data_IF_535102575568
#
_entry.id   IF_535102575568
#
_cell.length_a   1.000
_cell.length_b   1.000
_cell.length_c   1.000
_cell.angle_alpha   90.00
_cell.angle_beta   90.00
_cell.angle_gamma   90.00
#
_symmetry.space_group_name_H-M   'P 1'
#
loop_
_entity.id
_entity.type
_entity.pdbx_description
1 polymer ?
#
# COMPACT_ATOMS: atom_id res chain seq x y z
N UNK A 1 -20.56 -14.60 -13.09
CA UNK A 1 -21.41 -13.91 -11.73
C UNK A 1 -22.56 -14.34 -12.15
N UNK A 2 -23.55 -14.05 -12.68
CA UNK A 2 -25.52 -14.11 -12.47
C UNK A 2 -25.40 -15.50 -12.84
N UNK A 3 -25.23 -15.99 -13.93
CA UNK A 3 -25.54 -17.58 -14.59
C UNK A 3 -24.97 -18.71 -13.11
N UNK A 4 -23.98 -18.51 -12.57
CA UNK A 4 -23.78 -18.97 -11.35
C UNK A 4 -24.89 -19.32 -10.57
N UNK A 5 -25.34 -17.96 -9.86
CA UNK A 5 -26.45 -17.65 -8.94
C UNK A 5 -27.68 -18.11 -9.29
N UNK A 6 -28.19 -18.13 -10.86
CA UNK A 6 -29.65 -18.56 -11.24
C UNK A 6 -29.54 -20.49 -10.95
N UNK A 7 -28.77 -21.18 -11.03
CA UNK A 7 -28.61 -22.41 -11.18
C UNK A 7 -28.67 -22.97 -10.12
N UNK A 8 -28.10 -22.20 -8.77
CA UNK A 8 -28.63 -22.88 -7.51
C UNK A 8 -29.68 -22.68 -6.87
N UNK A 9 -30.17 -21.69 -7.23
CA UNK A 9 -32.17 -21.59 -7.55
C UNK A 9 -33.12 -22.60 -7.46
N UNK A 10 -32.39 -23.42 -9.40
CA UNK A 10 -33.44 -24.02 -9.44
C UNK A 10 -34.02 -25.39 -9.55
N UNK A 11 -33.17 -25.50 -8.27
CA UNK A 11 -32.60 -27.49 -8.00
C UNK A 11 -33.56 -27.17 -6.03
N UNK A 12 -34.72 -27.15 -6.34
CA UNK A 12 -35.84 -27.32 -4.70
C UNK A 12 -35.85 -28.43 -4.58
N UNK A 13 -35.87 -29.54 -3.48
CA UNK A 13 -36.89 -30.49 -3.04
C UNK A 13 -36.05 -31.32 -1.85
N UNK A 14 -36.60 -31.23 -0.47
CA UNK A 14 -36.68 -31.98 0.74
C UNK A 14 -35.05 -32.38 1.36
N UNK A 15 -34.61 -32.03 1.87
CA UNK A 15 -33.56 -32.40 3.22
C UNK A 15 -34.02 -32.35 4.58
N UNK A 16 -33.60 -33.58 5.44
CA UNK A 16 -33.69 -33.51 7.09
C UNK A 16 -33.14 -33.37 8.15
N UNK A 17 -33.06 -32.23 8.97
CA UNK A 17 -32.56 -32.07 10.15
C UNK A 17 -31.26 -33.06 10.64
N UNK A 18 -31.12 -34.34 9.95
CA UNK A 18 -30.49 -35.32 10.66
C UNK A 18 -28.85 -35.22 9.66
N UNK A 19 -29.02 -34.88 8.90
CA UNK A 19 -28.16 -34.06 7.50
C UNK A 19 -27.15 -32.82 8.63
N UNK A 20 -28.08 -32.41 9.49
CA UNK A 20 -27.17 -30.92 9.52
C UNK A 20 -26.14 -31.50 11.26
N UNK A 21 -26.73 -32.75 11.60
CA UNK A 21 -25.74 -32.77 12.80
C UNK A 21 -24.05 -34.14 12.80
N UNK A 22 -24.78 -34.42 11.13
CA UNK A 22 -23.48 -35.20 10.47
C UNK A 22 -21.95 -33.77 10.04
N UNK A 23 -22.81 -33.11 9.83
CA UNK A 23 -21.66 -31.13 9.40
C UNK A 23 -20.98 -31.03 10.79
N UNK A 24 -21.28 -31.50 11.51
CA UNK A 24 -20.63 -30.91 12.60
C UNK A 24 -19.42 -31.68 12.84
N UNK A 25 -19.36 -32.65 11.92
CA UNK A 25 -18.11 -33.56 12.52
C UNK A 25 -17.05 -33.40 11.24
N UNK A 26 -17.42 -31.65 10.63
CA UNK A 26 -16.31 -31.53 9.44
C UNK A 26 -15.12 -31.12 9.81
N UNK A 27 -14.33 -31.58 10.92
CA UNK A 27 -13.14 -31.28 11.62
C UNK A 27 -12.22 -32.60 11.31
N UNK A 28 -12.80 -33.75 10.88
CA UNK A 28 -11.89 -35.14 10.76
C UNK A 28 -11.97 -35.67 9.56
N UNK A 29 -12.64 -35.76 8.87
CA UNK A 29 -12.30 -36.21 7.34
C UNK A 29 -13.25 -35.82 5.84
N UNK A 30 -11.92 -35.00 5.43
CA UNK A 30 -12.91 -34.69 4.06
C UNK A 30 -13.21 -36.15 3.02
N UNK A 31 -13.11 -36.95 3.13
CA UNK A 31 -13.28 -38.21 2.07
C UNK A 31 -14.22 -38.48 2.56
N UNK A 32 -15.06 -38.73 3.69
CA UNK A 32 -15.80 -39.56 4.28
C UNK A 32 -17.62 -38.41 3.32
N UNK A 33 -17.48 -37.22 3.37
CA UNK A 33 -18.41 -36.53 2.82
C UNK A 33 -18.73 -36.15 1.37
N UNK A 34 -17.20 -36.99 0.77
CA UNK A 34 -17.12 -37.21 -0.56
C UNK A 34 -17.97 -38.65 -0.76
N UNK A 35 -17.58 -39.08 -0.15
CA UNK A 35 -18.40 -40.47 -0.12
C UNK A 35 -19.52 -40.94 -0.07
N UNK A 36 -20.06 -40.57 1.10
CA UNK A 36 -21.11 -40.92 1.81
C UNK A 36 -22.60 -39.95 1.67
N UNK A 37 -22.92 -39.27 1.70
CA UNK A 37 -24.13 -38.29 2.02
C UNK A 37 -24.58 -37.30 0.62
N UNK A 38 -23.32 -35.73 0.76
CA UNK A 38 -23.49 -34.74 0.23
C UNK A 38 -24.47 -35.00 -0.85
N UNK A 39 -23.47 -35.41 -1.90
CA UNK A 39 -23.87 -35.86 -3.45
C UNK A 39 -24.49 -37.08 -4.19
N UNK A 40 -25.47 -37.44 -3.10
CA UNK A 40 -26.41 -38.39 -2.83
C UNK A 40 -27.46 -37.67 -3.10
N UNK A 41 -28.06 -37.72 -1.70
CA UNK A 41 -29.13 -36.57 -1.26
C UNK A 41 -29.73 -35.71 -2.56
N UNK A 42 -28.89 -34.48 -2.29
CA UNK A 42 -28.91 -33.71 -3.43
C UNK A 42 -29.40 -33.60 -5.23
N UNK A 43 -28.96 -34.87 -5.16
CA UNK A 43 -29.39 -35.43 -6.59
C UNK A 43 -30.47 -36.68 -7.31
N UNK A 44 -31.16 -36.62 -5.93
CA UNK A 44 -32.20 -37.61 -6.07
C UNK A 44 -33.04 -36.87 -6.84
N UNK A 45 -33.42 -35.55 -6.94
CA UNK A 45 -34.21 -34.69 -7.79
C UNK A 45 -33.48 -33.99 -9.54
N UNK A 46 -32.53 -34.42 -9.18
CA UNK A 46 -31.69 -34.05 -10.34
C UNK A 46 -31.79 -35.06 -11.56
N UNK A 47 -32.98 -34.83 -12.55
CA UNK A 47 -32.92 -35.81 -13.54
C UNK A 47 -31.95 -36.56 -14.52
N UNK A 48 -31.17 -35.45 -14.70
CA UNK A 48 -29.95 -36.21 -15.92
C UNK A 48 -28.64 -35.97 -15.60
N UNK A 49 -27.77 -36.49 -15.76
CA UNK A 49 -26.44 -37.22 -15.67
C UNK A 49 -25.79 -35.74 -15.89
N UNK A 50 -26.14 -35.35 -16.55
CA UNK A 50 -25.11 -33.48 -17.57
C UNK A 50 -25.32 -32.22 -16.93
N UNK A 51 -26.76 -32.21 -15.93
CA UNK A 51 -27.20 -31.59 -14.88
C UNK A 51 -26.80 -31.42 -14.12
N UNK A 52 -26.13 -32.64 -13.38
CA UNK A 52 -25.69 -33.13 -12.47
C UNK A 52 -24.07 -32.50 -12.24
N UNK A 53 -23.23 -33.20 -13.47
CA UNK A 53 -22.12 -32.25 -13.87
C UNK A 53 -21.53 -31.51 -13.24
N UNK A 54 -22.67 -30.50 -14.65
CA UNK A 54 -22.53 -29.17 -14.49
C UNK A 54 -23.05 -28.60 -13.50
N UNK A 55 -23.72 -29.00 -12.62
CA UNK A 55 -23.57 -28.18 -11.22
C UNK A 55 -22.41 -28.30 -10.28
N UNK A 56 -22.19 -29.70 -10.55
CA UNK A 56 -20.54 -30.01 -9.89
C UNK A 56 -19.34 -29.16 -10.22
N UNK A 57 -19.11 -28.88 -11.44
CA UNK A 57 -18.36 -28.15 -11.78
C UNK A 57 -18.39 -26.85 -11.66
N UNK A 58 -19.81 -26.49 -11.62
CA UNK A 58 -20.05 -24.82 -11.39
C UNK A 58 -19.63 -24.65 -9.70
N UNK A 59 -19.99 -24.96 -9.08
CA UNK A 59 -19.34 -25.61 -7.97
C UNK A 59 -18.11 -25.54 -7.19
N UNK A 60 -17.45 -26.30 -7.72
CA UNK A 60 -15.88 -26.51 -7.69
C UNK A 60 -14.97 -25.25 -8.05
N UNK A 61 -16.32 -24.64 -9.84
CA UNK A 61 -15.58 -23.32 -10.08
C UNK A 61 -15.30 -22.37 -9.19
N UNK A 62 -16.89 -22.01 -8.75
CA UNK A 62 -17.18 -20.82 -7.38
C UNK A 62 -15.35 -21.13 -6.79
N UNK A 63 -15.80 -22.45 -5.99
CA UNK A 63 -15.03 -22.77 -4.54
C UNK A 63 -13.50 -22.60 -5.06
N UNK A 64 -13.17 -22.58 -6.37
CA UNK A 64 -11.56 -22.31 -7.18
C UNK A 64 -11.57 -20.74 -7.04
N UNK A 65 -12.51 -20.38 -7.56
CA UNK A 65 -12.83 -19.12 -7.65
C UNK A 65 -12.12 -17.79 -6.05
N UNK A 66 -13.56 -18.00 -5.48
CA UNK A 66 -13.20 -17.50 -4.38
C UNK A 66 -12.30 -17.98 -3.21
N UNK A 67 -12.04 -19.16 -3.09
CA UNK A 67 -10.73 -19.87 -2.23
C UNK A 67 -9.79 -20.13 -2.30
N UNK A 68 -9.60 -20.77 -3.52
CA UNK A 68 -8.62 -20.86 -4.72
C UNK A 68 -8.30 -22.65 -4.61
N UNK A 69 -7.00 -23.45 -5.80
CA UNK A 69 -7.79 -24.14 -5.85
C UNK A 69 -7.79 -25.74 -4.99
N UNK A 70 -6.76 -25.37 -4.33
CA UNK A 70 -6.44 -26.61 -2.76
C UNK A 70 -7.90 -26.73 -1.82
N UNK A 71 -8.84 -25.70 -1.58
CA UNK A 71 -9.94 -25.27 -1.24
C UNK A 71 -11.31 -25.35 -1.86
N UNK A 72 -11.01 -25.60 -2.98
CA UNK A 72 -12.46 -25.86 -4.00
C UNK A 72 -12.76 -26.56 -3.88
N UNK A 73 -12.99 -27.85 -3.46
CA UNK A 73 -14.21 -28.38 -2.56
C UNK A 73 -14.83 -28.36 -1.39
N UNK A 74 -13.78 -27.49 -0.61
CA UNK A 74 -14.23 -27.02 0.53
C UNK A 74 -15.52 -25.50 0.75
N UNK A 75 -14.11 -25.03 -0.52
CA UNK A 75 -15.65 -23.35 -0.69
C UNK A 75 -16.73 -23.87 -1.44
N UNK A 76 -16.92 -25.10 -1.70
CA UNK A 76 -18.07 -25.27 -2.85
C UNK A 76 -18.89 -26.29 -1.54
N UNK A 77 -18.59 -26.76 -0.55
CA UNK A 77 -19.71 -27.35 0.29
C UNK A 77 -19.95 -26.29 1.25
N UNK A 78 -19.15 -24.98 1.44
CA UNK A 78 -19.86 -24.10 2.43
C UNK A 78 -20.84 -22.99 1.60
N UNK A 79 -20.65 -22.90 -0.03
CA UNK A 79 -21.65 -22.28 -0.55
C UNK A 79 -23.27 -22.85 -0.69
N UNK A 80 -22.84 -24.35 -0.59
CA UNK A 80 -23.65 -25.46 -0.65
C UNK A 80 -24.76 -24.94 0.71
N UNK A 81 -24.09 -25.38 1.97
CA UNK A 81 -24.26 -24.69 3.28
C UNK A 81 -25.47 -23.50 3.42
N UNK A 82 -24.23 -22.30 3.40
CA UNK A 82 -24.87 -20.70 3.08
C UNK A 82 -26.55 -20.97 2.33
N UNK A 83 -26.40 -21.20 1.15
CA UNK A 83 -27.67 -21.50 0.56
C UNK A 83 -28.66 -22.05 1.46
N UNK A 84 -28.93 -23.68 1.86
CA UNK A 84 -29.34 -24.32 3.02
C UNK A 84 -29.71 -22.92 4.34
N UNK A 85 -29.05 -22.52 4.80
CA UNK A 85 -29.23 -21.85 6.25
C UNK A 85 -29.54 -20.48 6.16
N UNK A 86 -29.94 -19.97 4.61
CA UNK A 86 -30.78 -18.57 4.42
C UNK A 86 -32.41 -18.80 4.91
N UNK A 87 -32.61 -20.22 4.82
CA UNK A 87 -34.10 -20.89 5.35
C UNK A 87 -34.52 -20.95 6.31
N UNK A 88 -33.45 -21.49 7.10
CA UNK A 88 -33.42 -22.46 8.91
C UNK A 88 -32.93 -21.67 9.58
N UNK A 89 -33.72 -21.59 10.79
CA UNK A 89 -33.40 -19.98 11.91
C UNK A 89 -32.44 -20.88 13.11
N UNK A 90 -32.29 -22.03 13.27
CA UNK A 90 -32.05 -22.83 14.51
C UNK A 90 -30.61 -23.26 13.79
N UNK A 91 -30.42 -23.62 12.92
CA UNK A 91 -28.72 -23.80 12.19
C UNK A 91 -27.84 -22.62 12.53
N UNK A 92 -28.35 -21.50 12.43
CA UNK A 92 -27.86 -20.42 12.13
C UNK A 92 -26.66 -20.15 12.70
N UNK A 93 -26.56 -19.96 13.93
CA UNK A 93 -25.44 -18.91 14.90
C UNK A 93 -24.36 -19.85 14.80
N UNK A 94 -24.31 -21.35 15.17
CA UNK A 94 -22.88 -21.97 15.24
C UNK A 94 -22.25 -22.38 14.38
N UNK A 95 -22.88 -22.57 12.75
CA UNK A 95 -22.68 -22.52 11.60
C UNK A 95 -22.12 -21.43 10.69
N UNK A 96 -22.52 -20.27 11.45
CA UNK A 96 -22.68 -18.72 10.61
C UNK A 96 -20.72 -18.45 11.68
N UNK A 97 -20.72 -19.27 12.92
CA UNK A 97 -19.14 -19.00 13.58
C UNK A 97 -17.84 -19.74 12.72
N UNK A 98 -18.14 -21.16 12.09
CA UNK A 98 -17.55 -21.74 11.82
C UNK A 98 -17.33 -21.47 10.50
N UNK A 99 -18.19 -21.11 9.67
CA UNK A 99 -18.98 -20.21 7.93
C UNK A 99 -17.35 -19.12 7.97
N UNK A 100 -17.75 -18.34 8.91
CA UNK A 100 -17.29 -17.37 8.69
C UNK A 100 -15.70 -17.54 9.19
N UNK A 101 -15.56 -18.22 9.93
CA UNK A 101 -14.10 -18.76 10.12
C UNK A 101 -13.34 -18.75 9.13
N UNK A 102 -13.98 -19.81 8.64
CA UNK A 102 -13.04 -20.71 7.33
C UNK A 102 -13.42 -19.61 5.97
N UNK A 103 -14.76 -18.82 5.92
CA UNK A 103 -14.32 -17.77 4.20
C UNK A 103 -14.05 -16.49 5.09
N UNK A 104 -13.61 -16.46 6.03
CA UNK A 104 -12.15 -15.36 6.79
C UNK A 104 -11.21 -15.52 6.76
N UNK A 105 -10.49 -17.09 6.90
CA UNK A 105 -9.67 -17.36 6.59
C UNK A 105 -9.08 -18.11 5.20
N UNK A 106 -9.84 -18.43 4.26
CA UNK A 106 -9.71 -18.95 3.20
C UNK A 106 -10.38 -18.23 2.05
N UNK A 107 -11.09 -17.23 1.96
CA UNK A 107 -11.74 -16.50 1.08
C UNK A 107 -10.12 -15.53 0.19
N UNK A 108 -10.26 -15.85 -1.13
CA UNK A 108 -8.99 -14.72 -2.03
C UNK A 108 -9.83 -13.27 -1.30
N UNK A 109 -9.10 -12.26 -1.58
CA UNK A 109 -8.58 -10.61 -1.27
C UNK A 109 -7.75 -10.66 -2.08
N UNK A 110 -8.24 -9.27 -2.71
CA UNK A 110 -7.35 -8.55 -3.32
C UNK A 110 -6.82 -7.16 -2.58
N UNK A 111 -5.42 -7.08 -2.54
CA UNK A 111 -4.84 -5.45 -2.04
C UNK A 111 -4.28 -4.65 -3.30
N UNK A 112 -4.55 -3.19 -3.32
CA UNK A 112 -3.86 -2.75 -4.52
C UNK A 112 -3.57 -1.49 -3.60
N UNK A 113 -1.90 -1.66 -4.16
CA UNK A 113 -1.31 -0.19 -3.65
C UNK A 113 -0.92 0.30 -4.94
N UNK A 114 -0.79 1.41 -4.62
CA UNK A 114 0.18 2.64 -5.40
C UNK A 114 1.27 3.56 -4.69
N UNK A 115 2.16 3.36 -5.35
CA UNK A 115 3.45 4.08 -4.50
C UNK A 115 4.33 4.84 -5.24
N UNK A 116 5.01 6.26 -4.49
CA UNK A 116 6.07 6.49 -5.21
C UNK A 116 6.51 7.08 -4.42
N UNK A 117 7.75 7.89 -5.45
CA UNK A 117 8.79 8.09 -4.39
C UNK A 117 8.85 9.40 -3.56
N UNK A 118 9.94 10.16 -3.35
CA UNK A 118 10.17 11.39 -2.66
C UNK A 118 9.39 12.78 -3.20
N UNK A 119 8.91 13.43 -1.86
CA UNK A 119 7.67 14.80 -2.20
C UNK A 119 8.27 15.47 -1.62
N UNK A 120 8.82 16.81 -2.12
CA UNK A 120 9.53 18.09 -1.49
C UNK A 120 8.27 19.40 -2.09
N UNK A 121 7.91 20.01 -1.05
CA UNK A 121 6.90 20.78 -1.46
C UNK A 121 7.00 22.18 -0.96
N UNK A 122 8.17 22.56 -0.95
CA UNK A 122 9.22 23.85 -0.31
C UNK A 122 9.89 24.23 -1.80
N UNK A 123 11.02 25.07 -1.80
CA UNK A 123 11.77 26.30 -2.75
C UNK A 123 10.84 26.34 -4.05
N UNK A 124 11.27 25.14 -5.15
CA UNK A 124 10.64 25.90 -6.37
C UNK A 124 9.37 25.41 -6.57
N UNK A 125 8.97 23.84 -5.57
CA UNK A 125 7.48 23.68 -5.94
C UNK A 125 6.96 24.43 -4.83
N UNK A 126 7.16 24.62 -3.75
CA UNK A 126 6.56 25.73 -3.16
C UNK A 126 6.24 27.06 -3.99
N UNK A 127 7.41 27.71 -4.43
CA UNK A 127 7.52 28.93 -4.90
C UNK A 127 6.00 29.07 -5.83
N UNK A 128 6.34 27.50 -6.68
CA UNK A 128 5.24 27.94 -7.98
C UNK A 128 3.96 27.49 -7.11
N UNK A 129 3.66 26.85 -6.42
CA UNK A 129 2.28 26.25 -5.80
C UNK A 129 1.60 27.82 -5.45
N UNK A 130 2.81 29.07 -4.94
CA UNK A 130 2.34 30.13 -4.16
C UNK A 130 1.97 31.26 -5.16
N UNK A 131 2.18 30.99 -6.55
CA UNK A 131 2.42 32.12 -7.38
C UNK A 131 0.92 31.76 -8.53
N UNK A 132 1.09 30.32 -8.36
CA UNK A 132 0.18 29.52 -9.42
C UNK A 132 -1.38 28.76 -8.89
N UNK A 133 -1.47 29.02 -7.84
CA UNK A 133 -2.20 28.36 -6.75
C UNK A 133 -1.46 26.72 -6.50
N UNK A 134 -2.00 26.03 -5.38
CA UNK A 134 -1.99 24.66 -4.63
C UNK A 134 -2.47 23.55 -5.34
N UNK A 135 -3.10 23.61 -5.90
CA UNK A 135 -3.95 22.68 -7.13
C UNK A 135 -3.26 22.95 -8.26
N UNK A 136 -2.24 23.29 -8.38
CA UNK A 136 -1.95 23.42 -10.29
C UNK A 136 -1.52 22.35 -10.58
N UNK A 137 -0.18 21.25 -9.64
CA UNK A 137 0.26 19.98 -10.11
C UNK A 137 -0.39 19.03 -10.89
N UNK A 138 -1.58 18.89 -10.17
CA UNK A 138 -2.49 17.75 -10.70
C UNK A 138 -3.69 18.12 -12.07
N UNK A 139 -4.14 19.53 -12.50
CA UNK A 139 -4.74 20.04 -13.00
C UNK A 139 -4.85 19.45 -13.84
N UNK A 140 -3.16 18.86 -14.85
CA UNK A 140 -3.22 18.73 -16.21
C UNK A 140 -2.56 16.95 -16.60
N UNK A 141 -2.38 16.22 -14.77
CA UNK A 141 -2.20 15.19 -14.82
C UNK A 141 -2.93 14.05 -13.44
N UNK A 142 -3.11 13.29 -13.60
CA UNK A 142 -3.91 12.23 -12.70
C UNK A 142 -3.22 11.31 -12.29
N UNK A 143 -2.59 11.13 -11.40
CA UNK A 143 -1.00 10.26 -10.85
C UNK A 143 -2.55 8.47 -10.85
N UNK A 144 -3.64 9.19 -10.41
CA UNK A 144 -4.66 8.20 -9.38
C UNK A 144 -4.95 7.82 -11.16
N UNK A 145 -5.23 7.97 -12.21
CA UNK A 145 -5.90 7.71 -13.53
C UNK A 145 -5.54 5.87 -13.57
N UNK A 146 -7.24 5.21 -13.41
CA UNK A 146 -7.34 3.72 -13.75
C UNK A 146 -7.17 3.12 -12.62
N UNK A 147 -6.80 3.39 -11.23
CA UNK A 147 -6.66 3.04 -10.12
C UNK A 147 -8.05 2.33 -9.12
N UNK A 148 -8.17 2.10 -8.36
CA UNK A 148 -9.54 1.57 -7.76
C UNK A 148 -9.75 2.74 -6.95
N UNK A 149 -10.62 3.35 -6.04
CA UNK A 149 -10.89 4.13 -4.83
C UNK A 149 -10.47 3.08 -3.41
N UNK A 150 -10.16 1.96 -3.37
CA UNK A 150 -10.06 1.12 -2.52
C UNK A 150 -8.16 0.90 -2.59
N UNK A 151 -7.67 1.25 -3.27
CA UNK A 151 -6.24 1.90 -3.57
C UNK A 151 -5.45 2.51 -2.47
N UNK A 152 -4.45 1.87 -1.75
CA UNK A 152 -3.63 2.10 -0.57
C UNK A 152 -2.79 3.15 -1.46
N UNK A 153 -2.60 4.73 -0.45
CA UNK A 153 -1.25 5.23 -1.78
C UNK A 153 -0.25 5.09 -0.16
N UNK A 154 1.07 5.02 -0.79
CA UNK A 154 2.00 4.97 0.08
C UNK A 154 3.03 6.76 -0.63
N UNK A 155 3.71 7.27 0.10
CA UNK A 155 4.70 8.19 -0.63
C UNK A 155 5.96 8.67 0.80
N UNK A 156 6.76 9.34 0.31
CA UNK A 156 7.75 9.71 1.42
C UNK A 156 7.23 11.54 1.48
N UNK A 157 7.77 12.51 2.28
CA UNK A 157 7.73 13.68 2.61
C UNK A 157 8.23 14.14 3.00
N UNK A 158 9.45 14.38 2.43
CA UNK A 158 10.91 15.04 2.64
C UNK A 158 11.12 16.60 3.20
N UNK A 159 9.56 17.28 3.14
CA UNK A 159 9.48 18.68 3.59
C UNK A 159 8.64 18.74 4.40
N UNK A 160 8.90 19.18 6.02
CA UNK A 160 8.27 19.19 6.83
C UNK A 160 7.06 20.65 6.56
N UNK A 161 5.70 20.51 6.83
CA UNK A 161 5.25 22.00 7.43
C UNK A 161 5.59 22.84 8.03
N UNK A 162 5.51 24.11 7.60
CA UNK A 162 5.24 25.30 8.74
C UNK A 162 4.51 26.06 7.77
N UNK A 163 4.02 27.47 9.25
CA UNK A 163 3.70 28.33 8.80
C UNK A 163 4.17 29.43 7.86
N UNK A 164 5.62 28.98 8.39
CA UNK A 164 6.79 30.19 7.83
C UNK A 164 7.54 28.99 7.04
N UNK A 165 7.01 29.29 5.36
CA UNK A 165 8.39 28.29 4.93
C UNK A 165 9.17 29.37 4.60
N UNK A 166 10.68 28.61 3.66
CA UNK A 166 11.44 29.25 3.36
C UNK A 166 11.51 29.23 1.33
N UNK A 167 10.03 29.17 0.57
CA UNK A 167 10.46 29.03 -0.45
C UNK A 167 10.71 29.92 -1.31
N UNK A 168 12.16 29.58 -1.54
CA UNK A 168 13.20 30.67 -2.51
C UNK A 168 13.88 29.55 -3.18
N UNK A 169 13.90 30.74 -4.81
CA UNK A 169 14.50 29.82 -5.63
C UNK A 169 15.96 29.11 -5.56
N UNK A 170 16.55 29.13 -4.24
CA UNK A 170 18.04 29.10 -3.81
C UNK A 170 18.19 27.50 -3.60
N UNK A 171 19.23 27.20 -3.87
CA UNK A 171 20.01 25.72 -3.72
C UNK A 171 20.02 25.26 -2.33
N UNK A 172 19.31 25.75 -1.38
CA UNK A 172 19.52 25.29 0.05
C UNK A 172 18.83 23.86 0.19
N UNK A 173 19.36 22.90 1.02
CA UNK A 173 19.12 21.18 1.77
C UNK A 173 18.00 21.78 2.70
N UNK A 174 17.54 23.18 2.85
CA UNK A 174 17.17 23.16 4.15
C UNK A 174 15.04 22.77 3.63
N UNK A 175 14.73 22.06 3.40
CA UNK A 175 13.30 22.13 3.21
C UNK A 175 12.04 22.19 4.00
N UNK A 176 11.37 23.42 3.95
CA UNK A 176 10.39 23.90 4.76
C UNK A 176 9.27 24.32 4.12
N UNK A 177 8.11 23.58 3.73
CA UNK A 177 7.20 23.70 3.38
C UNK A 177 5.95 24.95 3.86
N UNK A 178 5.54 25.65 3.02
CA UNK A 178 4.26 26.00 3.71
C UNK A 178 3.40 25.11 3.86
N UNK A 179 2.34 25.43 4.85
CA UNK A 179 1.18 24.59 5.31
C UNK A 179 0.15 24.06 4.39
N UNK A 180 -0.04 25.89 3.21
CA UNK A 180 -0.98 25.72 2.36
C UNK A 180 -0.83 24.55 1.03
N UNK A 181 0.58 24.11 1.15
CA UNK A 181 1.19 23.04 0.18
C UNK A 181 0.12 21.31 0.54
N UNK A 182 -0.35 21.43 1.53
CA UNK A 182 -1.16 20.46 2.01
C UNK A 182 -2.39 19.70 1.06
N UNK A 183 -2.87 21.22 -0.16
CA UNK A 183 -3.79 20.85 -0.96
C UNK A 183 -2.77 19.85 -1.73
N UNK A 184 -1.95 19.72 -2.20
CA UNK A 184 -1.21 18.87 -3.25
C UNK A 184 -1.21 17.53 -3.05
N UNK A 185 -1.34 17.10 -1.44
CA UNK A 185 -1.21 15.75 -0.64
C UNK A 185 -3.03 15.25 -0.73
N UNK A 186 -3.51 16.18 -0.41
CA UNK A 186 -5.61 16.07 -0.70
C UNK A 186 -5.58 15.53 -2.12
N UNK A 187 -5.22 16.08 -3.16
CA UNK A 187 -5.40 16.10 -4.58
C UNK A 187 -4.68 14.77 -5.14
N UNK A 188 -3.41 14.33 -4.35
CA UNK A 188 -3.16 13.43 -4.48
C UNK A 188 -3.69 12.03 -4.33
N UNK A 189 -4.24 12.36 -3.08
CA UNK A 189 -5.00 11.39 -2.12
C UNK A 189 -6.51 10.90 -2.87
N UNK A 190 -7.41 11.91 -2.86
CA UNK A 190 -8.49 12.01 -3.58
C UNK A 190 -9.44 11.05 -1.74
N UNK A 191 -9.97 9.77 -2.24
CA UNK A 191 -10.77 8.98 -1.69
C UNK A 191 -10.13 8.31 -1.14
N UNK A 192 -8.84 8.21 -1.73
CA UNK A 192 -8.08 6.85 -0.85
C UNK A 192 -7.60 6.96 0.33
N UNK A 193 -6.92 5.60 0.62
CA UNK A 193 -6.34 6.00 1.84
C UNK A 193 -5.07 6.47 1.86
N UNK A 194 -4.40 7.17 2.57
CA UNK A 194 -3.17 7.68 2.18
C UNK A 194 -2.21 7.36 3.44
N UNK A 195 -0.77 6.34 3.09
CA UNK A 195 -0.22 6.85 4.10
C UNK A 195 1.26 7.74 3.33
N UNK A 196 2.16 8.79 4.77
CA UNK A 196 3.09 9.39 4.13
C UNK A 196 4.21 9.05 4.87
N UNK A 197 5.23 8.69 4.98
CA UNK A 197 6.82 8.92 5.46
C UNK A 197 7.42 10.06 5.81
N UNK A 198 7.22 9.95 7.41
CA UNK A 198 7.94 11.43 7.30
C UNK A 198 9.54 11.35 8.07
N UNK A 199 9.61 9.59 8.36
CA UNK A 199 10.99 9.19 8.65
C UNK A 199 12.10 9.50 7.58
N UNK A 200 12.70 10.52 7.53
CA UNK A 200 13.64 10.95 6.42
C UNK A 200 14.60 11.98 7.11
N UNK A 201 15.66 12.82 6.55
CA UNK A 201 16.53 12.99 7.63
C UNK A 201 16.44 14.73 7.03
N UNK A 202 14.71 15.36 6.21
CA UNK A 202 14.37 16.40 6.24
C UNK A 202 13.25 16.87 7.25
N UNK A 203 13.05 15.73 8.14
CA UNK A 203 12.03 16.03 8.70
C UNK A 203 11.88 17.11 10.04
N UNK A 204 13.49 17.49 10.46
CA UNK A 204 13.89 18.52 11.44
C UNK A 204 14.06 19.41 10.76
N UNK A 205 14.12 19.99 9.41
CA UNK A 205 14.31 21.52 8.28
C UNK A 205 13.28 22.69 8.86
N UNK A 206 12.08 21.93 9.50
CA UNK A 206 11.32 22.82 10.05
C UNK A 206 11.40 23.05 11.62
N UNK A 207 12.01 22.67 12.52
CA UNK A 207 11.95 22.58 13.56
C UNK A 207 10.99 21.88 14.56
N UNK A 208 10.93 22.01 15.75
CA UNK A 208 9.95 21.09 16.74
C UNK A 208 8.68 21.37 16.17
N UNK A 209 8.54 23.18 16.23
CA UNK A 209 7.01 23.38 15.79
C UNK A 209 6.76 22.95 14.40
N UNK A 210 7.41 22.93 13.20
CA UNK A 210 7.17 22.32 12.12
C UNK A 210 6.70 21.01 12.00
N UNK A 211 7.55 20.09 12.78
CA UNK A 211 7.00 18.98 13.20
C UNK A 211 5.13 18.46 13.89
N UNK A 212 5.29 19.47 14.57
CA UNK A 212 3.37 19.41 15.25
C UNK A 212 2.90 19.98 13.96
N UNK A 213 3.16 21.22 13.68
CA UNK A 213 2.43 21.48 12.60
C UNK A 213 2.09 20.30 11.07
N UNK A 214 3.64 19.60 10.85
CA UNK A 214 3.37 18.71 9.98
C UNK A 214 2.07 17.32 10.38
N UNK A 215 2.43 16.78 11.66
CA UNK A 215 1.73 15.99 12.41
C UNK A 215 0.34 16.10 12.24
N UNK A 216 -0.22 17.84 13.08
CA UNK A 216 -1.43 18.43 13.04
C UNK A 216 -2.25 18.20 11.89
N UNK A 217 -1.41 18.45 10.40
CA UNK A 217 -2.37 18.80 9.44
C UNK A 217 -2.90 17.95 8.24
N UNK A 218 -1.22 16.80 8.51
CA UNK A 218 -1.72 15.38 8.02
C UNK A 218 -3.22 14.80 8.62
N UNK A 219 -2.83 14.83 9.85
CA UNK A 219 -4.29 14.23 10.76
C UNK A 219 -5.08 14.97 10.35
N UNK A 220 -5.70 16.47 10.35
CA UNK A 220 -6.62 17.11 10.25
C UNK A 220 -7.23 16.84 8.64
N UNK A 221 -6.33 16.18 7.66
CA UNK A 221 -6.69 15.97 6.26
C UNK A 221 -6.89 14.39 6.10
N UNK A 222 -7.09 13.61 6.86
CA UNK A 222 -6.98 12.08 7.25
C UNK A 222 -5.65 11.32 6.51
N UNK A 223 -4.93 12.06 6.64
CA UNK A 223 -3.72 11.19 5.52
C UNK A 223 -2.79 10.69 7.34
N UNK A 224 -2.75 9.47 6.94
CA UNK A 224 -1.22 8.98 8.09
C UNK A 224 -0.13 8.60 8.37
N UNK A 225 0.42 9.63 8.85
CA UNK A 225 1.61 9.83 9.02
C UNK A 225 2.38 8.44 9.74
N UNK A 226 4.08 8.43 9.52
CA UNK A 226 4.80 6.82 9.26
C UNK A 226 6.26 7.55 9.91
N UNK A 227 6.43 7.16 11.24
CA UNK A 227 7.65 7.02 11.09
C UNK A 227 8.34 8.07 12.21
N UNK A 228 7.63 9.01 12.45
CA UNK A 228 7.92 10.72 13.15
C UNK A 228 6.46 10.84 14.11
N UNK A 229 6.74 10.63 15.38
CA UNK A 229 5.94 11.15 16.62
C UNK A 229 6.17 11.51 17.67
N UNK A 230 5.20 12.13 18.36
CA UNK A 230 5.34 12.47 20.03
C UNK A 230 5.77 11.64 21.24
N UNK A 231 5.19 10.34 20.60
CA UNK A 231 5.55 9.56 20.92
C UNK A 231 6.36 8.23 20.44
N UNK A 232 6.77 7.29 21.19
CA UNK A 232 7.60 6.02 20.39
C UNK A 232 6.18 5.63 19.50
N UNK A 233 6.85 5.28 18.50
CA UNK A 233 5.75 4.26 17.04
C UNK A 233 6.14 3.28 16.48
N UNK A 234 5.18 2.43 16.77
CA UNK A 234 6.09 0.79 16.07
C UNK A 234 5.44 0.48 14.36
N UNK A 235 3.85 0.48 14.17
CA UNK A 235 3.45 0.62 12.95
C UNK A 235 2.32 1.41 12.81
N UNK A 236 1.87 1.70 11.75
CA UNK A 236 0.55 2.41 11.66
C UNK A 236 -0.35 0.99 11.26
N UNK A 237 -1.25 0.60 11.16
CA UNK A 237 -2.67 -0.26 10.06
C UNK A 237 -3.64 0.62 9.62
N UNK A 238 -4.49 -0.53 8.91
CA UNK A 238 -5.33 -0.09 8.28
C UNK A 238 -5.94 -1.32 7.68
N UNK A 239 -7.32 -1.45 7.23
CA UNK A 239 -7.78 -2.73 6.59
C UNK A 239 -8.90 -2.24 5.41
N UNK A 240 -8.16 -2.85 4.57
CA UNK A 240 -9.16 -2.41 3.20
C UNK A 240 -8.89 -4.11 2.46
N UNK A 241 -10.27 -3.79 2.23
CA UNK A 241 -11.46 -5.57 1.18
C UNK A 241 -10.14 -6.69 2.23
N UNK A 242 -11.02 -5.89 3.86
CA UNK A 242 -11.09 -7.46 4.76
C UNK A 242 -9.61 -7.55 4.92
N UNK A 243 -8.48 -7.14 4.61
CA UNK A 243 -6.77 -7.36 4.55
C UNK A 243 -6.39 -6.29 5.50
N UNK A 244 -5.70 -6.93 6.69
CA UNK A 244 -4.94 -5.90 7.45
C UNK A 244 -3.67 -5.68 7.09
N UNK A 245 -3.42 -4.47 6.95
CA UNK A 245 -2.39 -3.78 5.96
C UNK A 245 -1.70 -3.12 7.47
N UNK A 246 -0.30 -3.38 7.44
CA UNK A 246 0.44 -2.61 8.56
C UNK A 246 2.24 -2.50 8.38
N UNK A 247 2.02 -0.91 8.09
CA UNK A 247 3.09 -0.38 7.58
C UNK A 247 3.96 0.43 8.76
N UNK A 248 5.50 -0.07 8.71
CA UNK A 248 6.17 0.63 9.24
C UNK A 248 7.90 1.84 8.57
N UNK A 249 7.39 2.89 8.67
CA UNK A 249 8.79 3.55 7.93
C UNK A 249 9.93 3.96 8.87
N UNK A 250 11.13 4.41 8.55
CA UNK A 250 12.44 3.97 9.01
C UNK A 250 13.62 5.11 8.69
N UNK A 251 14.15 6.09 9.21
CA UNK A 251 15.36 7.34 8.41
C UNK A 251 16.26 6.41 9.10
N UNK A 252 17.43 6.62 8.30
CA UNK A 252 19.10 6.51 8.86
C UNK A 252 19.32 7.11 9.94
N UNK A 253 20.40 6.21 11.01
CA UNK A 253 20.99 6.82 12.15
C UNK A 253 21.82 8.48 11.84
N UNK A 254 21.38 9.33 12.97
CA UNK A 254 21.11 10.96 12.46
C UNK A 254 22.57 11.69 12.40
N UNK A 255 23.50 10.56 12.22
CA UNK A 255 24.65 11.80 11.68
C UNK A 255 24.94 12.55 10.88
N UNK A 256 23.64 12.34 9.83
CA UNK A 256 23.19 13.55 9.40
C UNK A 256 22.57 14.44 9.30
N UNK A 257 21.71 14.44 9.96
CA UNK A 257 20.90 15.21 9.94
C UNK A 257 21.67 16.69 10.51
N UNK A 258 21.53 17.64 8.65
CA UNK A 258 22.09 18.80 8.66
C UNK A 258 21.65 19.52 10.06
N UNK A 259 22.54 20.16 10.73
CA UNK A 259 22.44 21.34 11.85
C UNK A 259 21.47 21.54 12.67
N UNK A 260 20.37 20.55 13.43
CA UNK A 260 19.88 21.21 13.97
C UNK A 260 19.27 20.00 15.31
N UNK A 261 19.95 19.09 15.85
CA UNK A 261 20.21 18.20 17.33
C UNK A 261 20.58 19.52 18.05
N UNK A 262 20.73 20.79 17.87
CA UNK A 262 21.18 21.10 19.10
C UNK A 262 19.79 22.08 19.37
N UNK A 263 18.28 22.11 18.51
CA UNK A 263 17.22 22.30 19.56
C UNK A 263 16.85 21.09 20.06
N UNK A 264 16.93 21.83 21.47
CA UNK A 264 16.21 20.59 22.45
C UNK A 264 15.03 20.25 22.53
N UNK A 265 14.08 21.18 21.91
CA UNK A 265 12.48 20.48 21.34
C UNK A 265 12.79 19.29 20.32
N UNK A 266 13.58 19.41 19.47
CA UNK A 266 13.41 18.15 18.42
C UNK A 266 13.77 17.25 18.94
N UNK A 267 14.86 16.82 20.09
CA UNK A 267 15.29 15.63 20.31
C UNK A 267 14.22 14.97 21.45
N UNK A 268 13.08 15.43 21.49
CA UNK A 268 11.39 15.31 22.56
C UNK A 268 11.18 14.22 21.28
N UNK A 269 11.16 14.45 20.14
CA UNK A 269 10.29 13.61 19.01
C UNK A 269 11.06 12.42 19.18
N UNK A 270 9.77 11.17 18.76
CA UNK A 270 10.07 9.72 17.82
C UNK A 270 10.29 9.77 16.64
N UNK A 271 11.54 9.59 16.19
CA UNK A 271 11.74 9.43 14.87
C UNK A 271 12.56 8.15 14.92
N UNK A 272 12.22 7.33 13.91
CA UNK A 272 11.97 5.91 13.96
C UNK A 272 13.54 5.90 13.39
N UNK A 273 14.09 5.62 13.60
CA UNK A 273 15.64 4.78 13.29
C UNK A 273 15.44 3.84 12.61
N UNK A 274 16.53 3.58 11.55
CA UNK A 274 17.07 2.37 10.99
C UNK A 274 17.81 1.78 11.91
N UNK A 275 17.69 0.18 12.55
CA UNK A 275 18.26 -0.50 13.08
C UNK A 275 17.78 -1.93 13.13
N UNK A 276 18.55 -2.83 12.07
CA UNK A 276 18.13 -4.36 12.37
C UNK A 276 17.33 -4.53 13.92
N UNK A 277 17.50 -4.17 14.72
CA UNK A 277 16.54 -4.64 15.53
C UNK A 277 15.58 -3.98 16.14
N UNK A 278 15.22 -2.85 15.50
CA UNK A 278 14.16 -1.96 15.76
C UNK A 278 12.77 -2.60 14.19
N UNK A 279 13.42 -2.72 12.89
CA UNK A 279 12.89 -3.37 12.17
C UNK A 279 12.37 -4.81 12.32
N UNK A 280 13.22 -5.38 12.87
CA UNK A 280 12.76 -7.17 13.38
C UNK A 280 11.80 -7.12 14.89
N UNK A 281 11.82 -6.18 15.07
CA UNK A 281 10.42 -5.98 16.17
C UNK A 281 9.41 -5.28 16.21
N UNK A 282 9.19 -4.58 15.20
CA UNK A 282 7.85 -4.09 14.40
C UNK A 282 7.71 -4.85 13.65
N UNK A 283 8.36 -6.00 13.16
CA UNK A 283 7.72 -6.65 12.27
C UNK A 283 6.98 -8.23 12.98
N UNK A 284 7.82 -8.19 13.95
CA UNK A 284 7.66 -9.09 14.84
C UNK A 284 6.14 -8.74 15.58
N UNK A 285 5.51 -7.46 16.16
CA UNK A 285 4.39 -7.06 16.50
C UNK A 285 3.46 -6.85 15.55
N UNK A 286 4.03 -6.69 14.27
CA UNK A 286 2.52 -6.87 13.08
C UNK A 286 2.28 -7.98 13.24
N UNK A 287 3.10 -8.93 13.08
CA UNK A 287 2.84 -10.33 13.08
C UNK A 287 1.92 -11.22 14.27
N UNK A 288 2.37 -10.66 15.33
CA UNK A 288 1.08 -10.63 16.60
C UNK A 288 0.01 -10.14 16.63
N UNK A 289 -0.07 -9.13 15.95
CA UNK A 289 -0.84 -8.28 15.39
C UNK A 289 -2.25 -8.89 14.62
N UNK A 290 -1.33 -9.75 13.67
CA UNK A 290 -2.16 -10.51 12.78
C UNK A 290 -2.39 -9.32 11.48
N UNK A 291 -1.55 -9.15 10.92
CA UNK A 291 -1.82 -8.10 9.94
C UNK A 291 -1.34 -8.94 8.96
N UNK A 292 -2.41 -8.77 8.04
CA UNK A 292 -2.22 -9.80 6.80
C UNK A 292 -1.27 -9.30 5.83
N UNK A 293 -1.00 -8.19 5.71
CA UNK A 293 0.41 -7.60 4.49
C UNK A 293 1.60 -6.40 5.75
N UNK A 294 2.51 -6.92 5.71
CA UNK A 294 3.61 -6.27 6.22
C UNK A 294 4.52 -5.19 5.12
N UNK A 295 4.60 -3.85 5.26
CA UNK A 295 5.37 -2.98 4.81
C UNK A 295 6.16 -2.28 5.87
N UNK A 296 7.80 -2.05 5.39
CA UNK A 296 8.36 -1.50 5.56
C UNK A 296 9.23 -0.79 4.30
N UNK A 297 8.87 0.31 5.40
CA UNK A 297 9.58 2.00 4.16
C UNK A 297 11.12 2.21 5.04
N UNK A 298 11.66 2.13 4.23
CA UNK A 298 13.36 2.77 4.63
C UNK A 298 13.80 4.22 3.65
N UNK A 299 14.44 5.32 4.49
CA UNK A 299 14.92 5.66 3.81
C UNK A 299 16.27 6.23 4.25
N UNK A 300 16.91 5.59 3.06
CA UNK A 300 18.33 4.86 2.99
C UNK A 300 19.57 5.07 1.95
N UNK A 301 20.22 4.65 1.51
CA UNK A 301 21.63 4.68 0.62
C UNK A 301 22.48 6.21 0.67
N UNK A 302 23.09 5.66 -0.61
CA UNK A 302 24.10 7.08 -1.17
C UNK A 302 23.23 7.75 -2.18
N UNK A 303 22.90 9.12 -2.41
CA UNK A 303 22.49 9.93 -3.35
C UNK A 303 23.05 9.64 -4.54
N UNK A 304 21.92 9.13 -5.55
CA UNK A 304 22.24 9.37 -6.81
C UNK A 304 23.27 8.04 -7.34
N UNK A 305 23.10 6.97 -6.53
CA UNK A 305 23.63 5.56 -6.79
C UNK A 305 22.48 4.57 -6.77
N UNK A 306 22.38 4.38 -8.09
CA UNK A 306 21.58 3.32 -8.71
C UNK A 306 21.15 1.90 -7.86
N UNK A 307 22.75 1.58 -7.55
CA UNK A 307 22.92 0.00 -7.12
C UNK A 307 22.62 0.09 -5.42
N UNK A 308 21.87 -0.95 -4.83
CA UNK A 308 21.98 -1.06 -3.33
C UNK A 308 23.81 -0.92 -2.86
N UNK A 309 24.02 -0.50 -1.78
CA UNK A 309 25.12 -1.21 -0.97
C UNK A 309 24.77 -2.60 -0.40
N UNK A 310 26.08 -3.68 -0.62
CA UNK A 310 25.75 -5.33 0.10
C UNK A 310 24.86 -5.27 1.31
N UNK A 311 25.52 -4.39 2.28
CA UNK A 311 25.00 -4.16 3.74
C UNK A 311 23.66 -4.23 3.24
N UNK A 312 22.89 -2.95 2.56
CA UNK A 312 21.34 -2.65 2.31
C UNK A 312 20.70 -3.98 1.32
N UNK A 313 21.68 -4.53 0.68
CA UNK A 313 20.61 -5.84 0.31
C UNK A 313 20.51 -6.90 1.32
N UNK A 314 21.66 -7.35 1.98
CA UNK A 314 21.78 -7.87 2.91
C UNK A 314 20.84 -8.09 4.28
N UNK A 315 20.10 -6.62 4.49
CA UNK A 315 19.20 -6.27 5.08
C UNK A 315 18.04 -6.07 4.58
N UNK A 316 17.90 -6.23 3.28
CA UNK A 316 16.52 -5.90 2.64
C UNK A 316 15.95 -7.56 2.42
N UNK A 317 17.13 -8.39 2.50
CA UNK A 317 16.72 -9.87 2.37
C UNK A 317 16.54 -10.66 3.91
N UNK A 318 17.20 -9.71 4.71
CA UNK A 318 16.79 -10.07 6.49
C UNK A 318 15.35 -9.80 6.55
N UNK A 319 14.91 -8.90 6.03
CA UNK A 319 13.61 -8.09 6.40
C UNK A 319 13.07 -8.88 6.00
N UNK A 320 12.52 -9.20 4.81
CA UNK A 320 11.72 -10.45 3.72
C UNK A 320 11.59 -11.62 4.40
N UNK A 321 12.69 -12.13 5.49
CA UNK A 321 12.99 -13.18 5.69
C UNK A 321 12.04 -13.07 7.09
N UNK A 322 12.29 -12.24 7.90
CA UNK A 322 11.86 -11.89 8.78
C UNK A 322 9.77 -11.90 9.08
N UNK A 323 9.43 -11.56 6.97
CA UNK A 323 8.05 -11.75 7.52
C UNK A 323 7.67 -10.15 6.94
N UNK A 324 8.42 -9.76 6.04
CA UNK A 324 7.92 -8.25 5.77
C UNK A 324 7.03 -8.80 3.69
N UNK A 325 6.16 -8.52 3.64
CA UNK A 325 5.64 -8.56 2.29
C UNK A 325 6.60 -7.55 1.19
N UNK A 326 6.79 -6.54 1.58
CA UNK A 326 7.28 -5.31 0.69
C UNK A 326 7.83 -4.59 1.11
N UNK A 327 9.61 -4.29 0.50
CA UNK A 327 9.89 -2.66 1.08
C UNK A 327 10.23 -1.74 0.23
N UNK A 328 9.87 -0.77 0.51
CA UNK A 328 9.55 0.41 -0.44
C UNK A 328 11.20 1.42 0.19
N UNK A 329 12.09 1.23 -0.72
CA UNK A 329 13.28 2.70 -0.27
C UNK A 329 13.41 3.93 -1.06
N UNK A 330 14.01 4.74 -0.23
CA UNK A 330 13.61 6.24 -0.63
C UNK A 330 15.46 7.03 -0.28
N UNK A 331 14.89 7.93 -0.65
CA UNK A 331 16.34 9.17 -0.21
C UNK A 331 17.54 8.96 -1.29
N UNK A 332 17.89 7.92 -2.16
CA UNK A 332 18.63 8.27 -3.51
C UNK A 332 18.38 8.96 -4.41
N UNK A 333 17.21 9.57 -4.30
CA UNK A 333 16.49 10.58 -5.51
C UNK A 333 16.52 10.16 -6.79
N UNK A 334 16.93 9.14 -7.22
CA UNK A 334 16.80 8.21 -8.44
C UNK A 334 15.88 7.01 -8.10
N UNK A 335 15.84 5.99 -9.29
CA UNK A 335 14.69 5.02 -9.50
C UNK A 335 15.87 3.94 -8.95
N UNK A 336 15.98 2.93 -7.86
CA UNK A 336 16.75 2.17 -7.62
C UNK A 336 16.94 0.87 -8.58
N UNK A 337 18.17 0.03 -8.18
CA UNK A 337 17.55 -1.66 -8.34
C UNK A 337 16.03 -2.18 -7.89
N UNK A 338 15.26 -2.67 -8.46
CA UNK A 338 13.67 -3.55 -7.79
C UNK A 338 14.67 -4.86 -7.75
N UNK A 339 14.21 -5.65 -7.17
CA UNK A 339 14.79 -7.23 -6.82
C UNK A 339 13.08 -7.33 -6.46
N UNK A 340 13.22 -9.07 -7.13
CA UNK A 340 12.51 -9.91 -5.92
C UNK A 340 13.04 -11.00 -5.49
N UNK A 341 12.76 -11.33 -4.29
CA UNK A 341 13.33 -12.11 -3.29
C UNK A 341 12.53 -12.88 -2.96
N UNK A 342 12.06 -14.12 -2.97
CA UNK A 342 11.43 -15.27 -2.85
C UNK A 342 9.88 -14.95 -2.63
N UNK A 343 9.88 -13.97 -3.93
CA UNK A 343 8.58 -13.83 -4.49
C UNK A 343 7.71 -12.65 -3.66
N UNK A 344 8.63 -11.72 -3.16
CA UNK A 344 8.40 -10.51 -2.33
C UNK A 344 9.12 -9.38 -3.35
N UNK A 345 8.62 -8.14 -3.15
CA UNK A 345 9.04 -7.19 -4.29
C UNK A 345 10.13 -6.38 -3.00
N UNK A 346 11.20 -5.77 -3.48
CA UNK A 346 12.31 -4.96 -3.03
C UNK A 346 12.37 -3.57 -3.88
N UNK A 347 11.78 -2.33 -3.66
CA UNK A 347 12.10 -1.32 -4.30
C UNK A 347 13.16 -0.65 -3.68
N UNK A 348 14.45 -0.69 -4.01
CA UNK A 348 15.83 -0.09 -3.07
C UNK A 348 15.47 1.56 -2.77
N UNK A 349 15.06 1.98 -4.27
CA UNK A 349 15.16 3.56 -4.13
C UNK A 349 13.88 3.87 -5.28
N UNK A 350 12.42 4.43 -5.00
CA UNK A 350 11.56 4.81 -5.38
C UNK A 350 11.93 6.01 -6.39
N UNK A 351 13.10 7.06 -6.06
CA UNK A 351 13.48 7.97 -6.52
C UNK A 351 12.51 9.00 -5.92
N UNK A 352 12.59 10.03 -7.06
CA UNK A 352 11.86 11.25 -6.87
C UNK A 352 10.65 11.17 -7.63
N UNK A 353 9.69 11.76 -6.54
CA UNK A 353 8.24 11.65 -7.27
C UNK A 353 7.94 13.33 -7.24
N UNK A 354 8.04 14.46 -6.82
CA UNK A 354 7.66 16.05 -6.71
C UNK A 354 9.10 16.17 -6.06
N UNK A 355 9.63 17.13 -7.22
CA UNK A 355 10.83 17.63 -6.75
C UNK A 355 11.25 18.67 -7.72
N UNK A 356 12.49 19.30 -6.98
CA UNK A 356 12.73 20.47 -7.88
C UNK A 356 14.22 20.29 -7.91
N UNK A 357 14.59 18.88 -8.05
CA UNK A 357 16.21 18.43 -7.96
C UNK A 357 16.38 17.73 -9.43
N UNK A 358 16.84 18.27 -10.09
CA UNK A 358 17.27 17.63 -11.57
C UNK A 358 18.46 17.16 -11.70
N UNK A 359 19.52 16.80 -10.93
CA UNK A 359 20.90 16.25 -11.55
C UNK A 359 20.61 14.72 -10.88
N UNK A 360 20.92 14.32 -12.06
CA UNK A 360 21.19 12.82 -12.12
C UNK A 360 21.40 12.02 -13.64
N UNK A 361 21.16 12.56 -14.98
CA UNK A 361 22.17 11.34 -15.54
C UNK A 361 22.77 12.11 -16.91
N UNK A 362 24.27 11.50 -16.54
CA UNK A 362 25.45 12.06 -17.88
C UNK A 362 24.44 12.52 -19.13
N UNK A 363 24.55 13.60 -19.71
CA UNK A 363 24.82 13.86 -20.72
C UNK A 363 25.50 14.92 -20.39
N UNK A 364 26.82 15.41 -20.14
CA UNK A 364 27.81 16.53 -20.12
C UNK A 364 26.88 18.06 -20.78
N UNK A 365 26.54 18.90 -19.37
CA UNK A 365 26.90 20.62 -19.57
C UNK A 365 26.41 20.63 -18.46
N UNK A 366 26.94 22.29 -17.59
CA UNK A 366 26.91 22.58 -16.26
C UNK A 366 26.02 22.77 -16.11
N UNK A 367 25.40 22.45 -14.36
CA UNK A 367 24.52 22.29 -13.64
C UNK A 367 23.07 23.00 -13.59
N UNK A 368 22.35 22.50 -12.51
CA UNK A 368 20.78 22.80 -12.54
C UNK A 368 20.04 23.76 -14.23
N UNK A 369 19.48 22.68 -14.56
CA UNK A 369 18.29 23.29 -15.60
C UNK A 369 17.45 24.57 -15.45
N UNK A 370 17.77 25.59 -15.17
CA UNK A 370 16.82 26.80 -15.27
C UNK A 370 16.90 26.82 -16.88
N UNK A 371 15.58 26.74 -17.17
CA UNK A 371 15.35 27.55 -18.58
C UNK A 371 14.94 28.80 -18.63
N UNK A 372 15.42 29.10 -19.54
CA UNK A 372 14.84 30.88 -19.66
C UNK A 372 13.77 31.24 -20.55
N UNK A 373 12.63 31.37 -19.55
CA UNK A 373 11.29 31.81 -20.41
C UNK A 373 11.20 32.84 -21.31
N UNK A 374 11.32 32.90 -22.50
CA UNK A 374 11.45 33.95 -23.50
C UNK A 374 10.55 35.01 -23.42
N UNK A 375 8.77 34.17 -22.75
CA UNK A 375 7.88 35.16 -23.04
C UNK A 375 7.50 35.66 -21.40
N UNK A 376 8.51 35.14 -20.38
CA UNK A 376 8.39 35.67 -19.25
C UNK A 376 10.15 36.72 -18.84
N UNK A 377 11.17 36.38 -19.60
CA UNK A 377 11.49 37.21 -19.48
C UNK A 377 12.25 36.69 -18.12
N UNK A 378 12.00 35.61 -17.50
CA UNK A 378 12.69 35.25 -16.47
C UNK A 378 12.90 33.33 -16.26
N UNK A 379 14.34 32.90 -15.02
CA UNK A 379 14.35 31.70 -15.45
C UNK A 379 12.93 31.09 -14.72
N UNK A 380 12.51 29.64 -15.14
CA UNK A 380 11.87 28.55 -14.65
C UNK A 380 12.20 27.70 -13.91
N UNK A 381 11.74 26.79 -13.08
CA UNK A 381 12.15 25.48 -12.39
C UNK A 381 11.22 24.75 -12.68
N UNK A 382 12.11 23.59 -12.70
CA UNK A 382 11.48 22.51 -13.60
C UNK A 382 10.62 21.31 -12.03
N UNK A 383 9.56 20.97 -12.09
CA UNK A 383 9.51 20.02 -11.01
C UNK A 383 9.05 18.71 -11.70
N UNK A 384 9.72 17.78 -11.36
CA UNK A 384 10.03 16.57 -12.29
C UNK A 384 8.49 15.70 -11.30
N UNK A 385 7.63 15.26 -11.95
CA UNK A 385 7.14 14.49 -11.41
C UNK A 385 7.37 12.42 -12.15
N UNK A 386 8.01 11.99 -11.23
CA UNK A 386 8.44 10.42 -11.04
C UNK A 386 7.54 9.91 -11.32
N UNK A 387 7.92 8.33 -11.41
CA UNK A 387 7.10 6.85 -11.52
C UNK A 387 6.28 7.09 -10.55
N UNK A 388 5.20 6.38 -10.68
CA UNK A 388 4.23 5.53 -9.57
C UNK A 388 4.39 4.01 -9.72
N UNK A 389 3.96 3.51 -8.89
CA UNK A 389 4.22 2.23 -9.41
C UNK A 389 3.13 1.23 -8.15
N UNK A 390 1.91 1.19 -9.37
CA UNK A 390 1.02 -0.38 -9.25
C UNK A 390 1.25 -1.22 -8.42
N UNK A 391 1.20 -2.22 -7.45
CA UNK A 391 1.07 -3.32 -7.41
C UNK A 391 0.10 -4.21 -6.70
N UNK A 392 -0.92 -5.20 -7.39
CA UNK A 392 -1.50 -6.25 -6.94
C UNK A 392 -1.59 -7.28 -6.37
N UNK A 393 -1.79 -7.58 -5.36
CA UNK A 393 -1.57 -8.36 -4.09
C UNK A 393 -2.90 -9.82 -4.09
N UNK A 394 -2.89 -10.70 -4.10
CA UNK A 394 -3.92 -11.93 -3.82
C UNK A 394 -3.58 -12.76 -2.78
N UNK A 395 -3.98 -12.39 -1.42
CA UNK A 395 -3.97 -12.76 -0.27
C UNK A 395 -5.08 -14.63 0.33
N UNK A 396 -4.65 -15.21 0.92
CA UNK A 396 -5.40 -16.44 0.86
C UNK A 396 -4.56 -16.55 2.31
N UNK A 397 -5.20 -16.48 3.17
CA UNK A 397 -5.38 -16.31 4.45
C UNK A 397 -3.62 -15.59 4.96
N UNK A 398 -2.69 -16.47 5.17
CA UNK A 398 -1.42 -15.96 5.51
C UNK A 398 -0.92 -15.72 4.15
N UNK A 399 -1.25 -16.52 3.21
CA UNK A 399 -0.11 -16.40 2.31
C UNK A 399 -0.69 -14.96 1.35
N UNK A 400 0.40 -14.31 1.31
CA UNK A 400 0.59 -13.26 -0.06
C UNK A 400 1.12 -13.52 -1.47
N UNK A 401 0.27 -13.77 -2.42
CA UNK A 401 0.83 -14.13 -3.99
C UNK A 401 1.06 -12.39 -4.56
N UNK A 402 2.07 -12.37 -5.60
CA UNK A 402 2.00 -10.96 -5.97
C UNK A 402 1.98 -11.16 -7.71
N UNK A 403 0.83 -10.41 -7.70
CA UNK A 403 -0.38 -10.93 -9.23
C UNK A 403 0.15 -10.08 -10.57
N UNK A 404 0.31 -8.51 -9.89
CA UNK A 404 0.36 -7.78 -11.32
C UNK A 404 1.52 -6.31 -10.76
N UNK A 405 2.29 -5.60 -11.69
CA UNK A 405 2.36 -4.45 -11.18
C UNK A 405 2.76 -3.77 -12.82
N UNK A 406 2.46 -2.53 -12.23
CA UNK A 406 2.67 -1.53 -13.64
C UNK A 406 3.53 -0.12 -12.94
N UNK A 407 4.51 -0.10 -13.67
CA UNK A 407 5.45 1.30 -13.31
C UNK A 407 4.72 1.88 -14.58
N UNK A 408 4.11 3.08 -13.98
CA UNK A 408 3.18 4.26 -14.78
C UNK A 408 4.17 5.63 -14.34
N UNK A 409 5.22 5.80 -15.60
CA UNK A 409 5.90 6.88 -16.13
C UNK A 409 4.99 7.96 -16.34
N UNK A 410 5.23 9.10 -15.27
CA UNK A 410 4.18 10.47 -15.51
C UNK A 410 5.38 11.28 -16.21
N UNK A 411 4.68 11.04 -17.74
CA UNK A 411 5.68 12.18 -18.76
C UNK A 411 4.60 13.78 -18.22
N UNK A 412 5.19 14.61 -18.07
CA UNK A 412 4.97 15.46 -18.31
C UNK A 412 5.79 16.60 -19.43
N UNK A 413 4.88 17.18 -20.56
CA UNK A 413 6.16 17.56 -21.54
C UNK A 413 6.47 18.74 -21.20
N UNK A 414 7.65 19.31 -21.43
CA UNK A 414 8.61 20.29 -21.34
C UNK A 414 7.15 21.50 -22.03
N UNK A 415 6.70 22.29 -21.07
CA UNK A 415 5.57 23.11 -21.98
C UNK A 415 4.35 23.26 -20.87
N UNK A 416 4.11 21.98 -20.66
CA UNK A 416 2.71 21.72 -19.68
C UNK A 416 2.34 22.52 -18.44
N UNK A 417 3.83 22.76 -17.82
CA UNK A 417 4.21 23.12 -16.40
C UNK A 417 3.91 24.79 -16.89
N UNK A 418 4.24 25.52 -18.18
CA UNK A 418 4.51 26.66 -18.06
C UNK A 418 3.55 27.87 -18.88
N UNK A 419 1.91 26.99 -19.53
CA UNK A 419 0.81 28.02 -19.74
C UNK A 419 0.58 28.86 -18.13
N UNK A 420 1.24 28.50 -17.16
CA UNK A 420 0.95 29.93 -15.87
C UNK A 420 2.31 30.27 -15.42
#
# INVERSE_FOLDING_TARGET
>A
MKKLFIFIISTYLSINQAFAEQILEFQKDTEYLQKKYILQENFKNIKSTEEKQNFIKNCLDFGEIFFGRENKQKGCIIQILDFYNSKDKYLSEKNKILENQFYKQNKIKYLELQFGGDIMLSRSVGAGNKRNGYDRIFKKFYPNKGISKDTILFYNLESPFNEIDNDTDSQTFLFKANKKNIQVLNELKGENTMFISLANNHITNAGGKGIDTTLELLDQNNIISLGVGREEETFKETVKNQVKVCISAFTYDGELFYSRDKDDIVQKYFINKISKENVLKNLKLMKENNCNFKIISLHWGIEYIENPLKNQEKLAHEIIDAGADLILGHHTHILGKIEQYKGKMIYYSLGNFIFDQDWGKTTNETGVDYKFDEVLGKNTVQTYIGNTFYNKYKIVGNKVEFVDSKNIKHRIKYGELSEY
#
